data_IF_224527939828
#
_entry.id   IF_224527939828
#
_cell.length_a   1.000
_cell.length_b   1.000
_cell.length_c   1.000
_cell.angle_alpha   90.00
_cell.angle_beta   90.00
_cell.angle_gamma   90.00
#
_symmetry.space_group_name_H-M   'P 1'
#
loop_
_entity.id
_entity.type
_entity.pdbx_description
1 polymer ?
#
# COMPACT_ATOMS: atom_id res chain seq x y z
N UNK A 1 6.01 2.40 15.85
CA UNK A 1 6.25 2.72 14.64
C UNK A 1 4.60 3.25 14.73
N UNK A 2 3.83 2.92 14.26
CA UNK A 2 2.13 3.75 14.13
C UNK A 2 2.47 4.71 15.36
N UNK A 3 2.39 4.90 17.02
CA UNK A 3 2.42 6.46 17.50
C UNK A 3 3.10 7.07 17.53
N UNK A 4 3.92 7.31 15.83
CA UNK A 4 4.59 8.10 15.10
C UNK A 4 4.26 8.63 13.92
N UNK A 5 3.61 7.57 13.29
CA UNK A 5 3.23 7.52 11.88
C UNK A 5 1.64 7.35 11.68
N UNK A 6 1.04 8.05 12.19
CA UNK A 6 -0.45 7.95 12.16
C UNK A 6 -0.77 8.20 10.51
N UNK A 7 -0.28 8.65 9.83
CA UNK A 7 -0.77 9.02 8.43
C UNK A 7 -0.36 7.37 7.46
N UNK A 8 0.72 6.31 8.28
CA UNK A 8 0.62 5.11 7.71
C UNK A 8 -0.16 4.19 8.18
N UNK A 9 -0.53 3.27 7.02
CA UNK A 9 -1.47 2.02 7.75
C UNK A 9 -0.70 1.14 7.14
N UNK A 10 0.14 -0.07 8.22
CA UNK A 10 1.08 -0.84 7.50
C UNK A 10 -0.14 -2.35 7.32
N UNK A 11 0.07 -2.67 6.05
CA UNK A 11 -0.38 -3.73 5.53
C UNK A 11 0.21 -5.02 4.85
N UNK A 12 1.37 -4.86 5.12
CA UNK A 12 2.36 -5.43 4.10
C UNK A 12 2.66 -6.74 4.97
N UNK A 13 3.09 -7.60 4.27
CA UNK A 13 3.37 -9.58 5.22
C UNK A 13 4.39 -9.08 6.23
N UNK A 14 4.63 -10.23 7.45
CA UNK A 14 5.30 -10.18 8.70
C UNK A 14 6.36 -10.35 8.01
N UNK A 15 7.55 -9.58 7.82
CA UNK A 15 8.84 -9.85 7.40
C UNK A 15 9.92 -9.83 8.97
N UNK A 16 10.97 -10.67 8.39
CA UNK A 16 12.13 -10.60 8.92
C UNK A 16 12.57 -11.32 10.48
N UNK A 17 11.50 -12.55 10.63
CA UNK A 17 11.06 -13.25 11.32
C UNK A 17 12.30 -14.79 11.25
N UNK A 18 12.81 -14.79 12.25
CA UNK A 18 13.72 -15.98 12.11
C UNK A 18 12.83 -17.66 12.25
N UNK A 19 13.42 -18.34 10.88
CA UNK A 19 12.41 -19.46 11.30
C UNK A 19 13.37 -21.09 11.87
N UNK A 20 14.18 -20.81 12.38
CA UNK A 20 15.56 -21.70 12.64
C UNK A 20 15.22 -21.49 14.07
N UNK A 21 14.35 -20.93 14.67
CA UNK A 21 14.58 -20.87 15.83
C UNK A 21 13.43 -22.10 16.38
N UNK A 22 13.48 -22.19 18.01
CA UNK A 22 13.10 -23.56 18.66
C UNK A 22 12.63 -23.08 19.89
N UNK A 23 11.68 -24.14 21.08
CA UNK A 23 10.99 -23.31 22.23
C UNK A 23 11.91 -23.06 23.07
N UNK A 24 13.31 -23.74 23.04
CA UNK A 24 14.73 -23.38 23.44
C UNK A 24 15.18 -21.61 23.71
N UNK A 25 14.76 -21.32 22.02
CA UNK A 25 15.24 -19.78 22.29
C UNK A 25 14.36 -18.97 21.99
N UNK A 26 13.19 -18.95 21.93
CA UNK A 26 12.00 -18.36 22.40
C UNK A 26 10.96 -18.47 22.77
N UNK A 27 10.27 -18.00 24.18
CA UNK A 27 9.49 -18.52 24.87
C UNK A 27 7.87 -18.43 24.53
N UNK A 28 7.48 -17.02 23.61
CA UNK A 28 6.67 -16.42 22.99
C UNK A 28 6.99 -15.06 22.35
N UNK A 29 5.75 -14.82 21.59
CA UNK A 29 6.08 -13.77 21.16
C UNK A 29 4.35 -12.54 21.07
N UNK A 30 5.14 -11.41 21.40
CA UNK A 30 4.21 -10.08 22.01
C UNK A 30 4.17 -9.33 20.50
N UNK A 31 3.18 -8.87 20.53
CA UNK A 31 2.88 -8.24 19.75
C UNK A 31 2.07 -6.71 19.86
N UNK A 32 2.75 -5.84 19.10
CA UNK A 32 2.30 -4.36 19.61
C UNK A 32 1.72 -3.52 18.20
N UNK A 33 0.10 -4.68 17.78
CA UNK A 33 -0.79 -3.96 16.73
C UNK A 33 -0.63 -2.27 16.52
N UNK A 34 -1.42 -1.94 15.50
CA UNK A 34 -1.82 -0.28 15.58
C UNK A 34 -3.22 -0.29 16.20
N UNK A 35 -3.47 0.58 16.02
CA UNK A 35 -4.61 1.18 17.36
C UNK A 35 -5.98 0.82 16.31
N UNK A 36 -5.90 0.58 15.08
CA UNK A 36 -6.86 0.08 14.18
C UNK A 36 -7.11 -1.41 14.19
N UNK A 37 -7.81 -1.67 15.13
CA UNK A 37 -8.21 -3.48 15.31
C UNK A 37 -8.41 -4.31 13.96
N UNK A 38 -9.30 -4.04 12.79
CA UNK A 38 -9.73 -4.73 11.77
C UNK A 38 -8.18 -4.67 10.86
N UNK A 39 -8.10 -3.77 10.82
CA UNK A 39 -6.36 -3.25 10.00
C UNK A 39 -5.74 -4.08 10.79
N UNK A 40 -5.19 -4.24 11.83
CA UNK A 40 -4.26 -4.79 11.77
C UNK A 40 -4.07 -6.50 11.94
N UNK A 41 -5.18 -6.86 11.48
CA UNK A 41 -5.32 -8.39 11.49
C UNK A 41 -4.92 -9.24 10.24
N UNK A 42 -4.42 -8.42 9.52
CA UNK A 42 -3.27 -8.94 8.79
C UNK A 42 -2.18 -8.72 8.95
N UNK A 43 -1.47 -8.06 9.41
CA UNK A 43 0.03 -8.59 10.14
C UNK A 43 0.14 -9.16 11.17
N UNK A 44 -1.02 -9.53 11.88
CA UNK A 44 -1.72 -10.43 13.18
C UNK A 44 -2.02 -11.58 12.73
N UNK A 45 -2.44 -11.87 11.38
CA UNK A 45 -2.02 -13.35 10.82
C UNK A 45 -0.99 -14.08 10.34
N UNK A 46 0.05 -13.00 10.31
CA UNK A 46 1.32 -13.81 9.91
C UNK A 46 1.98 -13.75 11.34
N UNK A 47 1.59 -13.18 12.45
CA UNK A 47 2.40 -13.33 14.12
C UNK A 47 1.69 -14.55 14.30
N UNK A 48 0.20 -15.02 13.90
CA UNK A 48 -0.09 -16.21 14.10
C UNK A 48 0.27 -17.11 13.90
N UNK A 49 0.56 -17.30 12.69
CA UNK A 49 1.02 -18.39 12.06
C UNK A 49 2.42 -18.95 11.98
N UNK A 50 3.51 -17.74 12.19
CA UNK A 50 4.54 -17.59 12.64
C UNK A 50 5.44 -18.08 14.06
N UNK A 51 4.34 -17.70 14.96
CA UNK A 51 4.11 -18.50 16.41
C UNK A 51 3.20 -20.43 16.45
N UNK A 52 2.93 -20.67 15.47
CA UNK A 52 2.49 -21.92 15.57
C UNK A 52 3.21 -22.69 14.73
N UNK A 53 4.03 -22.05 13.66
CA UNK A 53 4.78 -23.16 12.75
C UNK A 53 6.10 -21.85 12.23
N UNK A 54 6.98 -22.03 13.57
CA UNK A 54 8.40 -21.43 12.63
C UNK A 54 8.66 -21.84 11.65
N UNK A 55 9.03 -23.19 11.50
CA UNK A 55 10.27 -23.59 10.70
C UNK A 55 9.36 -23.85 9.48
N UNK A 56 8.24 -23.58 9.23
CA UNK A 56 7.44 -23.27 7.80
C UNK A 56 7.21 -22.11 7.67
N UNK A 57 7.29 -21.14 8.22
CA UNK A 57 6.57 -19.85 7.80
C UNK A 57 7.30 -18.68 7.10
N UNK A 58 6.43 -18.95 6.18
CA UNK A 58 6.69 -17.90 4.70
C UNK A 58 6.17 -16.63 4.61
N UNK A 59 6.66 -15.70 5.00
CA UNK A 59 5.58 -14.25 5.14
C UNK A 59 4.71 -13.73 3.78
N UNK A 60 5.25 -14.11 2.58
CA UNK A 60 4.25 -14.28 0.97
C UNK A 60 3.01 -14.67 1.37
N UNK A 61 3.17 -16.58 1.09
CA UNK A 61 2.26 -17.08 1.84
C UNK A 61 1.25 -16.89 2.19
N UNK A 62 1.76 -16.72 3.63
CA UNK A 62 0.60 -16.30 4.78
C UNK A 62 0.02 -15.35 4.72
N UNK A 63 0.69 -14.07 3.51
CA UNK A 63 0.23 -12.76 3.64
C UNK A 63 -1.02 -12.88 2.16
N UNK A 64 -0.77 -13.73 1.42
CA UNK A 64 -1.48 -13.77 0.30
C UNK A 64 -3.32 -14.53 1.00
N UNK A 65 -2.68 -15.27 1.47
CA UNK A 65 -3.64 -16.73 2.12
C UNK A 65 -5.08 -15.25 3.36
N UNK A 66 -3.52 -14.51 4.12
CA UNK A 66 -5.00 -13.83 5.20
C UNK A 66 -5.52 -12.83 4.25
N UNK A 67 -4.85 -12.09 3.33
CA UNK A 67 -5.89 -11.52 2.46
C UNK A 67 -7.29 -12.00 2.07
N UNK A 68 -7.08 -13.70 1.49
CA UNK A 68 -8.33 -13.95 1.21
C UNK A 68 -9.40 -14.77 2.56
N UNK A 69 -8.48 -14.97 3.68
CA UNK A 69 -9.26 -15.38 4.63
C UNK A 69 -9.77 -14.25 5.40
N UNK A 70 -8.80 -13.18 5.14
CA UNK A 70 -9.73 -11.88 6.04
C UNK A 70 -11.18 -11.09 5.37
N UNK A 71 -10.35 -11.40 3.81
CA UNK A 71 -11.96 -10.50 2.65
C UNK A 71 -11.96 -11.21 1.57
N UNK A 72 -13.01 -12.40 1.42
CA UNK A 72 -12.68 -13.37 0.73
C UNK A 72 -13.01 -12.75 -0.80
N UNK A 73 -14.04 -11.83 -0.57
CA UNK A 73 -15.46 -11.13 -1.36
C UNK A 73 -14.18 -10.17 -2.55
N UNK A 74 -13.55 -9.53 -1.62
CA UNK A 74 -12.55 -8.40 -2.22
C UNK A 74 -11.30 -8.31 -1.68
N UNK A 75 -10.50 -9.21 -1.84
CA UNK A 75 -9.27 -9.50 -1.55
C UNK A 75 -8.28 -8.97 -2.58
N UNK A 76 -8.58 -9.57 -3.72
CA UNK A 76 -7.77 -8.43 -4.88
C UNK A 76 -7.77 -7.07 -4.95
N UNK A 77 -8.77 -6.20 -4.58
CA UNK A 77 -8.95 -5.01 -4.19
C UNK A 77 -7.99 -4.97 -3.57
N UNK A 78 -8.20 -5.33 -1.94
CA UNK A 78 -7.10 -4.87 -0.31
C UNK A 78 -6.19 -5.52 -0.80
N UNK A 79 -5.80 -6.50 -1.91
CA UNK A 79 -4.20 -6.88 -2.11
C UNK A 79 -3.66 -5.48 -3.04
N UNK A 80 -4.45 -5.36 -3.56
CA UNK A 80 -3.60 -4.02 -4.29
C UNK A 80 -3.95 -2.75 -3.58
N UNK A 81 -4.67 -2.43 -2.65
CA UNK A 81 -4.16 -1.31 -1.69
C UNK A 81 -2.80 -2.15 -0.86
N UNK A 82 -3.03 -3.17 0.04
CA UNK A 82 -1.88 -3.48 1.05
C UNK A 82 -0.62 -3.87 0.25
N UNK A 83 -0.41 -3.61 -0.84
CA UNK A 83 0.89 -4.09 -1.76
C UNK A 83 1.69 -2.49 -1.30
N UNK A 84 0.99 -1.95 -1.46
CA UNK A 84 1.25 -0.10 -1.65
C UNK A 84 0.79 0.61 -0.14
N UNK A 85 0.86 -0.37 0.42
CA UNK A 85 0.54 0.29 2.12
C UNK A 85 1.39 -0.53 3.11
N UNK A 86 2.55 -1.29 2.39
CA UNK A 86 3.35 -2.31 3.58
C UNK A 86 4.50 -1.72 3.46
N UNK A 87 4.85 -0.38 3.63
CA UNK A 87 6.74 0.45 3.48
C UNK A 87 6.35 1.04 4.70
N UNK A 88 7.23 1.48 5.53
CA UNK A 88 7.74 3.26 6.88
C UNK A 88 8.31 4.09 5.65
N UNK A 89 8.41 5.24 6.13
CA UNK A 89 9.55 6.31 5.92
C UNK A 89 10.55 6.50 6.38
N UNK A 90 10.58 4.93 7.12
CA UNK A 90 11.96 4.57 8.21
C UNK A 90 12.94 3.30 6.95
N UNK A 91 12.11 2.97 6.20
CA UNK A 91 12.80 2.24 5.17
C UNK A 91 12.95 0.41 5.73
N UNK A 92 11.79 0.37 6.35
CA UNK A 92 11.32 -1.05 6.17
C UNK A 92 11.72 -1.80 4.94
N UNK A 93 12.38 -3.04 4.30
CA UNK A 93 12.56 -3.26 3.44
C UNK A 93 11.48 -3.63 2.39
N UNK A 94 11.10 -2.76 1.50
CA UNK A 94 10.30 -3.35 0.37
C UNK A 94 10.72 -4.33 -0.30
N UNK A 95 9.35 -5.70 -0.75
CA UNK A 95 9.95 -6.00 -1.92
C UNK A 95 9.49 -6.08 -3.06
N UNK A 96 11.37 -6.69 -3.06
CA UNK A 96 11.99 -5.63 -4.59
C UNK A 96 11.09 -6.23 -5.74
N UNK A 97 10.50 -7.27 -5.66
CA UNK A 97 9.16 -7.58 -6.75
C UNK A 97 8.35 -6.43 -6.79
N UNK A 98 7.67 -5.57 -5.68
CA UNK A 98 7.23 -4.73 -5.55
C UNK A 98 7.29 -3.47 -5.81
N UNK A 99 8.88 -3.23 -5.82
CA UNK A 99 8.85 -1.37 -6.15
C UNK A 99 8.72 -1.82 -7.57
N UNK A 100 7.86 -0.24 -7.72
CA UNK A 100 7.87 0.27 -8.82
C UNK A 100 9.29 0.38 -9.39
N UNK A 101 9.98 -0.23 -10.56
CA UNK A 101 10.85 0.27 -11.66
C UNK A 101 11.14 1.25 -11.58
N UNK A 102 12.21 2.52 -11.78
CA UNK A 102 12.34 3.78 -11.76
C UNK A 102 12.03 3.65 -13.40
N UNK A 103 11.23 4.54 -13.58
CA UNK A 103 9.85 5.06 -14.52
C UNK A 103 10.74 6.47 -15.30
N UNK A 104 11.08 6.15 -16.53
CA UNK A 104 12.30 7.52 -16.92
C UNK A 104 11.15 7.85 -18.20
N UNK A 105 10.28 9.24 -17.90
CA UNK A 105 10.08 9.83 -19.10
C UNK A 105 10.13 9.92 -20.16
N UNK A 106 11.87 10.08 -20.40
CA UNK A 106 13.03 10.00 -21.68
C UNK A 106 13.25 9.05 -22.26
N UNK A 107 12.66 7.72 -21.21
CA UNK A 107 13.51 6.58 -21.93
C UNK A 107 12.78 5.31 -21.30
N UNK A 108 11.51 4.91 -21.75
CA UNK A 108 10.59 4.17 -21.70
C UNK A 108 10.46 2.83 -22.49
N UNK A 109 9.78 1.77 -22.43
CA UNK A 109 8.95 1.10 -23.44
C UNK A 109 7.59 1.22 -23.74
N UNK A 110 7.07 0.59 -24.77
CA UNK A 110 5.72 0.71 -24.79
C UNK A 110 5.46 -0.33 -23.19
N UNK A 111 5.96 -1.40 -23.28
CA UNK A 111 4.99 -2.40 -22.05
C UNK A 111 5.40 -1.74 -20.90
N UNK A 112 6.24 -1.18 -20.56
CA UNK A 112 6.56 -0.15 -19.22
C UNK A 112 5.65 0.42 -18.97
N UNK A 113 5.28 1.23 -19.86
CA UNK A 113 4.21 2.33 -19.73
C UNK A 113 2.81 1.52 -19.85
N UNK A 114 2.57 0.82 -20.61
CA UNK A 114 1.38 0.09 -20.28
C UNK A 114 1.21 -0.76 -19.21
N UNK A 115 2.03 -1.13 -18.25
CA UNK A 115 2.59 -1.73 -16.69
C UNK A 115 2.18 -0.83 -15.66
N UNK A 116 2.87 0.19 -15.88
CA UNK A 116 2.66 1.59 -14.76
C UNK A 116 1.38 1.86 -15.10
N UNK A 117 0.53 2.16 -16.10
CA UNK A 117 -0.53 2.86 -16.73
C UNK A 117 -1.80 1.58 -15.91
N UNK A 118 -1.41 0.42 -16.13
CA UNK A 118 -2.36 -0.66 -15.56
C UNK A 118 -2.60 -0.76 -14.05
N UNK A 119 -1.31 -0.49 -13.45
CA UNK A 119 -1.30 -0.49 -12.14
C UNK A 119 -1.68 0.81 -11.50
N UNK A 120 -1.70 1.88 -12.08
CA UNK A 120 -2.76 2.65 -11.86
C UNK A 120 -4.24 2.87 -11.79
N UNK A 121 -4.46 2.40 -12.69
CA UNK A 121 -6.32 1.79 -13.22
C UNK A 121 -6.24 0.68 -11.79
N UNK A 122 -6.07 -0.52 -11.05
CA UNK A 122 -5.73 -1.03 -10.22
C UNK A 122 -6.14 0.05 -8.76
N UNK A 123 -5.13 0.91 -9.00
CA UNK A 123 -4.89 1.74 -7.66
C UNK A 123 -6.03 2.28 -7.69
N UNK A 124 -7.08 3.12 -9.00
CA UNK A 124 -7.95 4.24 -9.30
C UNK A 124 -9.12 3.41 -8.30
N UNK A 125 -9.13 1.92 -8.76
CA UNK A 125 -10.30 1.15 -8.52
C UNK A 125 -10.46 0.52 -7.63
N UNK A 126 -9.32 0.12 -6.95
CA UNK A 126 -9.15 -0.85 -5.60
C UNK A 126 -10.14 -0.30 -4.35
N UNK A 127 -10.35 1.33 -3.98
CA UNK A 127 -11.22 1.95 -3.07
C UNK A 127 -12.82 1.06 -3.23
N UNK A 128 -12.93 1.31 -4.63
CA UNK A 128 -15.27 1.39 -5.16
C UNK A 128 -15.03 -0.48 -4.89
N UNK A 129 -13.70 -1.00 -5.17
CA UNK A 129 -14.15 -2.50 -5.66
C UNK A 129 -14.23 -3.06 -4.03
N UNK A 130 -13.54 -2.30 -2.97
CA UNK A 130 -13.26 -2.80 -1.79
C UNK A 130 -14.46 -2.17 -1.70
N UNK A 131 -15.28 -1.14 -1.42
CA UNK A 131 -16.48 -0.39 -0.93
C UNK A 131 -17.85 -1.83 -1.70
N UNK A 132 -17.55 -1.69 -2.72
CA UNK A 132 -18.54 -2.55 -3.03
C UNK A 132 -18.49 -4.48 -2.61
N UNK A 133 -17.68 -4.66 -2.54
CA UNK A 133 -17.55 -6.61 -2.02
C UNK A 133 -17.40 -6.46 -0.74
N UNK A 134 -16.38 -5.85 0.22
CA UNK A 134 -15.98 -5.95 1.22
C UNK A 134 -16.80 -6.01 2.27
N UNK A 135 -17.28 -7.28 3.04
CA UNK A 135 -18.43 -7.36 4.06
C UNK A 135 -17.99 -6.75 5.20
N UNK A 136 -16.75 -6.65 5.66
CA UNK A 136 -16.20 -6.21 6.85
C UNK A 136 -16.39 -4.58 7.05
N UNK A 137 -17.51 -4.33 7.68
CA UNK A 137 -17.64 -2.85 7.89
C UNK A 137 -17.01 -2.30 8.55
N UNK A 138 -16.36 -2.56 9.90
CA UNK A 138 -15.27 -2.12 10.60
C UNK A 138 -13.83 -2.14 9.98
N UNK A 139 -13.40 -2.70 9.35
CA UNK A 139 -12.51 -3.17 8.16
C UNK A 139 -12.97 -1.49 7.45
N UNK A 140 -13.72 -1.43 6.83
CA UNK A 140 -13.99 -0.78 5.92
C UNK A 140 -13.72 0.90 6.60
N UNK A 141 -14.78 0.87 7.86
CA UNK A 141 -14.50 2.18 8.11
C UNK A 141 -13.23 2.57 9.02
N UNK A 142 -12.40 1.64 8.97
CA UNK A 142 -10.83 1.54 9.80
C UNK A 142 -10.07 2.30 8.38
N UNK A 143 -10.07 1.63 7.16
CA UNK A 143 -9.56 1.74 6.01
C UNK A 143 -9.67 2.96 5.25
N UNK A 144 -10.72 2.98 5.47
CA UNK A 144 -11.47 4.41 4.55
C UNK A 144 -10.48 5.62 4.30
N UNK A 145 -10.40 6.18 5.28
CA UNK A 145 -9.32 7.94 5.03
C UNK A 145 -8.14 7.63 4.03
N UNK A 146 -7.42 6.33 4.03
CA UNK A 146 -6.34 5.95 3.19
C UNK A 146 -6.76 5.55 1.91
N UNK A 147 -8.12 4.93 1.85
CA UNK A 147 -8.62 4.24 0.32
C UNK A 147 -9.10 5.37 -0.24
N UNK A 148 -9.39 6.63 -0.15
CA UNK A 148 -9.74 7.73 -0.36
C UNK A 148 -8.68 8.17 -0.98
N UNK A 149 -7.55 8.14 -0.19
CA UNK A 149 -6.36 8.97 -0.94
C UNK A 149 -5.39 7.98 -2.02
N UNK A 150 -5.53 7.04 -1.69
CA UNK A 150 -4.71 6.07 -2.80
C UNK A 150 -5.87 5.97 -4.01
N UNK A 151 -7.38 6.17 -4.14
CA UNK A 151 -7.96 6.53 -5.21
C UNK A 151 -7.91 7.77 -6.10
N UNK A 152 -7.45 8.54 -4.92
CA UNK A 152 -6.76 9.81 -5.57
C UNK A 152 -5.66 9.51 -6.19
N UNK A 153 -4.82 8.70 -5.24
CA UNK A 153 -3.41 8.54 -6.32
C UNK A 153 -3.50 7.82 -7.72
N UNK A 154 -4.32 7.05 -7.63
CA UNK A 154 -4.60 6.28 -8.97
C UNK A 154 -5.20 7.22 -10.36
N UNK A 155 -5.77 8.47 -9.96
CA UNK A 155 -6.42 9.48 -10.87
C UNK A 155 -4.79 9.80 -11.15
N UNK A 156 -4.09 10.51 -9.78
CA UNK A 156 -3.54 11.77 -10.45
C UNK A 156 -2.44 10.77 -11.49
N UNK A 157 -1.87 9.42 -10.99
CA UNK A 157 -1.02 8.70 -11.39
C UNK A 157 -1.67 9.03 -13.05
N UNK A 158 -2.83 8.63 -13.97
CA UNK A 158 -3.16 8.40 -14.79
C UNK A 158 -3.29 8.88 -16.04
N UNK A 159 -3.76 10.43 -15.09
CA UNK A 159 -3.50 11.79 -15.73
C UNK A 159 -2.26 12.16 -15.79
N UNK A 160 -1.02 11.95 -15.24
CA UNK A 160 0.70 11.78 -15.13
C UNK A 160 0.79 11.14 -16.62
N UNK A 161 -0.05 9.43 -16.27
CA UNK A 161 0.70 9.00 -17.41
C UNK A 161 0.06 9.98 -19.07
N UNK A 162 -1.33 10.21 -19.06
CA UNK A 162 -1.57 10.53 -20.29
C UNK A 162 -0.77 12.18 -20.47
N UNK A 163 -0.56 12.97 -19.68
CA UNK A 163 1.04 13.85 -20.03
C UNK A 163 1.78 13.25 -20.32
N UNK A 164 2.90 12.28 -20.30
CA UNK A 164 3.85 11.80 -20.68
C UNK A 164 3.81 11.22 -22.15
N UNK A 165 2.67 11.01 -22.60
CA UNK A 165 1.78 10.99 -24.16
C UNK A 165 2.15 12.01 -24.88
N UNK A 166 2.02 13.00 -24.09
CA UNK A 166 2.03 15.16 -24.54
C UNK A 166 3.52 15.13 -25.02
N UNK A 167 4.11 14.83 -23.51
CA UNK A 167 5.73 15.05 -23.89
C UNK A 167 6.23 13.95 -24.82
N UNK A 168 6.42 13.17 -25.15
CA UNK A 168 6.39 11.78 -26.18
C UNK A 168 6.09 12.97 -27.28
N UNK A 169 5.02 12.82 -27.87
CA UNK A 169 4.85 13.91 -28.50
C UNK A 169 5.42 15.45 -29.22
N UNK A 170 6.05 15.99 -28.11
CA UNK A 170 6.67 17.13 -28.46
C UNK A 170 5.66 18.11 -28.15
N UNK A 171 4.39 18.08 -27.47
CA UNK A 171 3.70 18.87 -26.97
C UNK A 171 4.53 19.27 -25.52
N UNK A 172 5.71 19.72 -25.01
CA UNK A 172 6.48 20.25 -23.73
C UNK A 172 5.20 21.10 -23.07
N UNK A 173 4.92 22.09 -23.50
CA UNK A 173 4.41 23.20 -22.90
C UNK A 173 2.91 22.67 -21.97
N UNK A 174 2.47 21.95 -22.94
CA UNK A 174 0.83 20.85 -22.33
C UNK A 174 0.98 20.40 -21.03
N UNK A 175 2.34 19.24 -21.47
CA UNK A 175 2.88 18.62 -20.58
C UNK A 175 2.91 19.37 -19.11
N UNK A 176 4.30 20.55 -19.32
CA UNK A 176 4.29 21.13 -17.94
C UNK A 176 3.48 22.18 -17.41
N UNK A 177 2.68 22.55 -17.95
CA UNK A 177 1.30 22.96 -17.42
C UNK A 177 0.36 22.03 -16.70
N UNK A 178 0.26 20.85 -17.53
CA UNK A 178 -0.68 19.81 -17.19
C UNK A 178 -0.01 19.34 -15.98
N UNK A 179 1.06 19.23 -15.90
CA UNK A 179 1.77 18.23 -14.49
C UNK A 179 1.89 19.73 -13.14
N UNK A 180 1.86 20.81 -13.72
CA UNK A 180 1.94 21.77 -12.81
C UNK A 180 0.69 21.18 -11.74
N UNK A 181 -0.69 21.75 -12.60
CA UNK A 181 -1.94 21.41 -11.94
C UNK A 181 -2.40 20.23 -11.60
N UNK A 182 -1.59 18.75 -11.79
CA UNK A 182 -1.91 17.50 -11.22
C UNK A 182 -1.43 17.33 -10.27
N UNK A 183 -0.42 18.00 -9.62
CA UNK A 183 0.69 17.65 -8.47
C UNK A 183 -0.43 17.93 -7.68
N UNK A 184 0.13 17.42 -6.02
CA UNK A 184 -0.87 18.08 -4.96
C UNK A 184 -0.79 19.31 -4.76
N UNK A 185 -1.73 19.99 -4.34
CA UNK A 185 -2.20 21.26 -3.70
C UNK A 185 -1.53 21.63 -2.69
N UNK A 186 -0.81 23.06 -2.36
CA UNK A 186 0.16 23.47 -1.25
C UNK A 186 -0.76 23.09 0.17
N UNK A 187 -2.37 23.19 -0.13
CA UNK A 187 -2.77 22.67 0.76
C UNK A 187 -2.98 21.49 1.29
N UNK A 188 -3.13 20.53 0.31
CA UNK A 188 -3.08 18.96 0.03
C UNK A 188 -1.60 18.37 1.39
N UNK A 189 -0.24 19.22 0.98
CA UNK A 189 0.86 19.24 1.27
C UNK A 189 0.96 19.37 2.78
N UNK A 190 0.92 20.48 3.25
CA UNK A 190 0.37 21.00 4.44
C UNK A 190 -0.48 19.78 5.40
N UNK A 191 -1.61 19.42 5.02
CA UNK A 191 -2.35 18.65 5.68
C UNK A 191 -1.70 17.01 5.70
N UNK A 192 -0.98 17.17 5.01
CA UNK A 192 -0.39 15.67 4.89
C UNK A 192 0.91 15.97 6.00
N UNK A 193 1.90 16.74 5.92
CA UNK A 193 2.41 17.17 6.86
C UNK A 193 1.77 17.25 8.21
N UNK A 194 0.70 17.78 8.55
CA UNK A 194 0.59 18.22 9.47
C UNK A 194 0.16 16.69 10.06
N UNK A 195 -0.70 15.47 9.75
CA UNK A 195 -0.61 14.25 9.91
C UNK A 195 0.57 13.38 10.31
N UNK A 196 1.39 14.01 9.31
CA UNK A 196 2.76 13.26 9.85
C UNK A 196 3.35 13.93 11.02
N UNK A 197 3.26 15.09 11.73
CA UNK A 197 3.40 15.62 12.91
C UNK A 197 2.46 15.04 14.38
N UNK A 198 2.09 13.98 13.67
CA UNK A 198 1.04 13.43 14.98
C UNK A 198 -0.14 14.28 15.41
N UNK A 199 -0.08 15.74 15.01
CA UNK A 199 -0.82 16.67 15.63
C UNK A 199 -2.30 16.63 15.30
N UNK A 200 -3.31 15.53 14.06
CA UNK A 200 -4.12 15.24 13.83
C UNK A 200 -5.19 14.03 14.34
N UNK A 201 -5.99 14.68 15.04
CA UNK A 201 -6.71 13.59 15.66
C UNK A 201 -7.91 13.16 14.41
#
# INVERSE_FOLDING_TARGET
VTDYARHIIMQGPTYGLQTDLTNKDLCGFVSNPMEHGEASKLALYGVADYSWNIANYNPLDNWERGLVDLTPEAHEAYRTFAMHSCDTETGYRRIESWETKSFRIDNFTDAEFNALQSEFVRVKNAPAQMEANCKNALLMKELRPWLTEFGKLGERGLKTMSLIKEYKAGNDQAFWEGYVNNRMSKEDVAAYEKHKSGTMV
#
